data_IF_900383174822
#
_entry.id   IF_900383174822
#
_cell.length_a   1.000
_cell.length_b   1.000
_cell.length_c   1.000
_cell.angle_alpha   90.00
_cell.angle_beta   90.00
_cell.angle_gamma   90.00
#
_symmetry.space_group_name_H-M   'P 1'
#
loop_
_entity.id
_entity.type
_entity.pdbx_description
1 polymer ?
#
# COMPACT_ATOMS: atom_id res chain seq x y z
N UNK A 1 5.87 20.15 19.77
CA UNK A 1 5.25 19.85 18.42
C UNK A 1 5.16 18.56 17.79
N UNK A 2 6.01 18.05 17.90
CA UNK A 2 5.73 16.62 17.55
C UNK A 2 4.55 15.87 17.31
N UNK A 3 3.67 15.73 18.70
CA UNK A 3 2.49 14.96 18.75
C UNK A 3 1.32 15.57 18.23
N UNK A 4 1.28 17.15 17.68
CA UNK A 4 0.63 17.75 16.80
C UNK A 4 0.79 17.32 15.35
N UNK A 5 1.85 17.21 14.41
CA UNK A 5 2.00 16.50 13.60
C UNK A 5 1.40 14.93 13.19
N UNK A 6 1.85 14.84 14.40
CA UNK A 6 1.56 12.85 14.31
C UNK A 6 -0.05 12.84 14.28
N UNK A 7 -0.58 13.82 14.85
CA UNK A 7 -2.22 13.96 14.53
C UNK A 7 -2.61 13.63 13.48
N UNK A 8 -1.99 15.09 12.96
CA UNK A 8 -2.21 15.41 11.76
C UNK A 8 -2.56 14.25 10.75
N UNK A 9 -1.23 13.59 10.55
CA UNK A 9 -0.70 12.72 9.48
C UNK A 9 -1.93 11.65 9.79
N UNK A 10 -1.96 10.94 11.00
CA UNK A 10 -3.22 10.13 11.45
C UNK A 10 -4.78 10.50 11.02
N UNK A 11 -4.61 11.79 11.21
CA UNK A 11 -6.55 12.21 10.64
C UNK A 11 -6.48 11.69 9.19
N UNK A 12 -5.49 12.49 8.50
CA UNK A 12 -5.27 12.73 6.73
C UNK A 12 -5.13 11.35 6.22
N UNK A 13 -4.56 10.21 6.90
CA UNK A 13 -4.18 8.83 7.04
C UNK A 13 -6.26 8.21 7.14
N UNK A 14 -6.82 8.25 8.03
CA UNK A 14 -8.06 8.11 7.93
C UNK A 14 -8.92 8.61 7.33
N UNK A 15 -8.80 9.85 6.38
CA UNK A 15 -9.26 10.67 5.33
C UNK A 15 -9.57 10.16 4.04
N UNK A 16 -8.38 9.61 4.17
CA UNK A 16 -7.72 8.34 2.81
C UNK A 16 -9.02 7.24 2.37
N UNK A 17 -8.76 6.89 3.65
CA UNK A 17 -9.76 5.52 3.77
C UNK A 17 -11.02 6.08 3.48
N UNK A 18 -11.38 6.80 3.85
CA UNK A 18 -12.94 7.34 3.87
C UNK A 18 -13.20 7.44 1.52
N UNK A 19 -11.99 8.08 1.33
CA UNK A 19 -12.27 7.94 -0.10
C UNK A 19 -11.49 6.81 -1.14
N UNK A 20 -10.50 6.31 -0.16
CA UNK A 20 -10.91 4.43 -0.91
C UNK A 20 -12.25 3.97 -0.57
N UNK A 21 -13.08 4.34 0.26
CA UNK A 21 -14.67 3.66 0.23
C UNK A 21 -15.17 4.19 -0.67
N UNK A 22 -15.24 5.68 -1.07
CA UNK A 22 -15.96 6.05 -2.55
C UNK A 22 -15.21 5.53 -3.40
N UNK A 23 -14.22 5.43 -3.83
CA UNK A 23 -13.24 4.72 -5.03
C UNK A 23 -14.20 2.85 -4.71
N UNK A 24 -14.23 2.55 -4.23
CA UNK A 24 -14.79 1.00 -3.62
C UNK A 24 -16.30 1.38 -4.36
N UNK A 25 -17.36 1.94 -4.00
CA UNK A 25 -18.33 2.15 -4.63
C UNK A 25 -18.69 2.54 -6.31
N UNK A 26 -17.42 3.43 -6.75
CA UNK A 26 -17.92 3.86 -7.98
C UNK A 26 -16.95 2.89 -8.64
N UNK A 27 -15.97 1.64 -8.03
CA UNK A 27 -15.60 0.53 -9.04
C UNK A 27 -16.69 -0.85 -9.13
N UNK A 28 -18.03 -0.45 -8.09
CA UNK A 28 -19.23 -1.31 -8.53
C UNK A 28 -19.58 -1.29 -9.92
N UNK A 29 -19.83 0.30 -10.54
CA UNK A 29 -20.48 0.74 -11.11
C UNK A 29 -19.40 0.58 -12.86
N UNK A 30 -18.06 0.22 -12.36
CA UNK A 30 -17.12 1.01 -13.59
C UNK A 30 -17.23 -0.55 -14.21
N UNK A 31 -16.75 -1.18 -15.83
CA UNK A 31 -16.80 -2.01 -16.42
C UNK A 31 -15.52 -2.49 -16.10
N UNK A 32 -15.05 -3.62 -16.07
CA UNK A 32 -13.77 -4.58 -15.91
C UNK A 32 -12.42 -4.04 -16.47
N UNK A 33 -12.87 -3.80 -18.21
CA UNK A 33 -12.16 -3.49 -19.25
C UNK A 33 -10.84 -1.94 -18.27
N UNK A 34 -11.95 -1.14 -17.89
CA UNK A 34 -11.29 -0.10 -17.66
C UNK A 34 -9.80 0.11 -16.28
N UNK A 35 -10.45 -1.29 -15.42
CA UNK A 35 -9.51 -1.44 -14.19
C UNK A 35 -8.01 -1.57 -14.74
N UNK A 36 -7.24 -1.79 -15.68
CA UNK A 36 -6.02 -1.95 -15.91
C UNK A 36 -5.75 -0.50 -16.56
N UNK A 37 -6.15 -0.15 -17.23
CA UNK A 37 -6.05 1.76 -17.45
C UNK A 37 -5.63 2.80 -16.02
N UNK A 38 -7.02 2.42 -15.51
CA UNK A 38 -7.02 2.75 -13.92
C UNK A 38 -5.61 2.97 -13.21
N UNK A 39 -5.10 1.42 -13.06
CA UNK A 39 -3.88 0.56 -12.19
C UNK A 39 -2.74 1.29 -12.79
N UNK A 40 -2.40 1.65 -14.43
CA UNK A 40 -1.54 2.09 -14.77
C UNK A 40 -1.48 3.63 -14.66
N UNK A 41 -2.31 4.25 -15.13
CA UNK A 41 -2.73 5.89 -14.07
C UNK A 41 -1.81 6.29 -12.62
N UNK A 42 -2.69 4.99 -11.76
CA UNK A 42 -2.19 4.68 -10.31
C UNK A 42 -0.67 5.03 -10.49
N UNK A 43 -0.05 4.15 -10.94
CA UNK A 43 1.75 3.56 -10.93
C UNK A 43 1.89 4.75 -11.71
N UNK A 44 1.88 5.68 -12.50
CA UNK A 44 2.33 6.48 -13.11
C UNK A 44 2.36 7.77 -11.92
N UNK A 45 1.16 8.16 -11.80
CA UNK A 45 0.61 9.45 -10.59
C UNK A 45 2.05 9.18 -9.52
N UNK A 46 2.19 8.02 -9.02
CA UNK A 46 2.97 7.96 -7.34
C UNK A 46 4.23 7.95 -8.00
N UNK A 47 5.09 7.36 -9.42
CA UNK A 47 5.90 7.74 -10.06
C UNK A 47 6.01 9.02 -10.02
N UNK A 48 5.78 9.59 -10.88
CA UNK A 48 5.57 11.00 -10.80
C UNK A 48 5.48 11.59 -9.75
N UNK A 49 4.89 11.83 -8.21
CA UNK A 49 4.91 11.84 -7.16
C UNK A 49 6.39 11.98 -6.46
N UNK A 50 6.94 10.76 -7.05
CA UNK A 50 8.97 10.31 -6.25
C UNK A 50 9.73 11.36 -7.12
N UNK A 51 9.36 11.69 -8.33
CA UNK A 51 10.52 12.30 -9.06
C UNK A 51 10.49 13.95 -9.10
N UNK A 52 9.05 14.56 -9.41
CA UNK A 52 8.91 15.26 -9.39
C UNK A 52 8.20 17.01 -8.07
N UNK A 53 9.07 18.03 -7.67
CA UNK A 53 9.05 18.56 -6.60
C UNK A 53 7.56 19.27 -6.91
N UNK A 54 7.00 19.41 -7.76
CA UNK A 54 5.75 20.35 -8.03
C UNK A 54 4.41 19.78 -7.76
N UNK A 55 4.20 18.23 -8.06
CA UNK A 55 3.67 16.93 -7.38
C UNK A 55 3.64 16.82 -6.17
N UNK A 56 4.79 17.22 -5.33
CA UNK A 56 4.64 17.01 -3.93
C UNK A 56 3.92 18.23 -3.25
N UNK A 57 4.28 19.34 -3.79
CA UNK A 57 3.37 20.55 -3.17
C UNK A 57 2.22 20.34 -3.36
N UNK A 58 1.48 19.54 -4.42
CA UNK A 58 0.18 19.16 -4.41
C UNK A 58 -0.25 17.62 -3.87
N UNK A 59 0.36 17.47 -3.16
CA UNK A 59 0.24 15.85 -2.39
C UNK A 59 -0.62 15.87 -1.55
N UNK A 60 -1.69 16.92 -1.13
CA UNK A 60 -3.28 16.79 -0.19
C UNK A 60 -4.18 16.43 -1.29
N UNK A 61 -3.96 16.94 -2.97
CA UNK A 61 -4.81 16.49 -3.63
C UNK A 61 -4.70 15.53 -4.39
N UNK A 62 -3.29 14.67 -4.61
CA UNK A 62 -3.38 14.16 -5.35
C UNK A 62 -3.41 12.61 -4.70
N UNK A 63 -3.00 12.66 -3.23
CA UNK A 63 -3.28 11.65 -2.35
C UNK A 63 -4.63 11.60 -1.93
N UNK A 64 -5.39 12.16 -2.31
CA UNK A 64 -6.90 11.60 -2.63
C UNK A 64 -7.21 10.95 -3.59
N UNK A 65 -6.82 12.00 -4.77
CA UNK A 65 -6.91 10.99 -5.76
C UNK A 65 -6.50 9.90 -5.93
N UNK A 66 -5.06 9.93 -6.35
CA UNK A 66 -4.19 7.84 -5.57
C UNK A 66 -5.53 7.26 -4.49
N UNK A 67 -6.17 7.65 -3.37
CA UNK A 67 -7.14 6.69 -2.72
C UNK A 67 -7.98 6.36 -3.56
N UNK A 68 -8.46 7.02 -4.06
CA UNK A 68 -9.91 7.19 -4.84
C UNK A 68 -10.07 5.27 -5.44
N UNK A 69 -8.55 5.69 -6.77
CA UNK A 69 -8.27 5.20 -7.82
C UNK A 69 -8.10 4.23 -7.36
N UNK A 70 -7.09 3.74 -5.67
CA UNK A 70 -6.67 2.69 -5.42
C UNK A 70 -8.27 2.39 -4.93
N UNK A 71 -9.15 2.99 -4.21
CA UNK A 71 -10.35 1.71 -3.71
C UNK A 71 -11.23 1.39 -5.54
N UNK A 72 -11.57 1.98 -6.33
CA UNK A 72 -11.97 1.55 -7.78
C UNK A 72 -11.02 0.24 -8.56
N UNK A 73 -9.88 0.45 -7.95
CA UNK A 73 -9.05 -1.11 -8.38
C UNK A 73 -9.16 -2.22 -7.08
N UNK A 74 -9.14 -1.86 -6.15
CA UNK A 74 -9.20 -2.35 -5.08
C UNK A 74 -11.10 -3.78 -5.54
N UNK A 75 -11.76 -2.63 -5.44
CA UNK A 75 -13.06 -3.25 -5.84
C UNK A 75 -13.04 -4.55 -6.56
N UNK A 76 -12.45 -4.16 -7.88
CA UNK A 76 -12.51 -5.82 -8.86
C UNK A 76 -11.19 -6.91 -8.00
N UNK A 77 -10.09 -6.10 -7.50
CA UNK A 77 -9.37 -7.45 -6.39
C UNK A 77 -9.75 -7.71 -5.60
N UNK A 78 -10.92 -7.79 -4.56
CA UNK A 78 -11.59 -8.03 -3.76
C UNK A 78 -12.73 -9.05 -4.08
N UNK A 79 -13.67 -8.93 -5.41
CA UNK A 79 -14.19 -9.68 -6.04
C UNK A 79 -13.52 -10.78 -6.24
N UNK A 80 -12.32 -10.60 -7.18
CA UNK A 80 -11.71 -12.03 -7.86
C UNK A 80 -11.32 -12.92 -6.24
N UNK A 81 -10.72 -11.92 -5.18
CA UNK A 81 -10.54 -12.90 -3.97
C UNK A 81 -11.41 -13.48 -3.51
N UNK A 82 -12.89 -12.73 -3.18
CA UNK A 82 -13.63 -13.42 -2.37
C UNK A 82 -14.52 -14.42 -3.27
N UNK A 83 -14.51 -14.42 -4.60
CA UNK A 83 -14.81 -15.94 -5.37
C UNK A 83 -14.08 -16.60 -5.06
N UNK A 84 -12.77 -16.95 -4.70
CA UNK A 84 -11.46 -18.10 -5.11
C UNK A 84 -11.18 -18.18 -3.44
N UNK A 85 -11.36 -17.36 -2.48
CA UNK A 85 -11.13 -18.39 -1.21
C UNK A 85 -12.48 -17.96 -0.13
N UNK A 86 -13.43 -17.27 -0.84
CA UNK A 86 -14.33 -17.23 0.42
C UNK A 86 -14.14 -15.65 0.89
N UNK A 87 -15.45 -15.25 1.84
CA UNK A 87 -15.64 -13.72 2.64
C UNK A 87 -14.65 -14.33 4.07
N UNK A 88 -14.26 -15.06 4.42
CA UNK A 88 -14.29 -15.30 5.79
C UNK A 88 -12.68 -15.63 5.69
N UNK A 89 -12.04 -15.70 4.83
CA UNK A 89 -10.81 -15.44 4.82
C UNK A 89 -10.54 -14.14 3.96
N UNK A 90 -11.20 -13.48 3.29
CA UNK A 90 -10.44 -12.04 3.12
C UNK A 90 -10.93 -11.33 4.48
N UNK A 91 -11.56 -11.57 5.08
CA UNK A 91 -11.88 -10.86 5.99
C UNK A 91 -10.73 -10.87 7.69
N UNK A 92 -10.29 -12.39 7.32
CA UNK A 92 -9.40 -12.92 8.11
C UNK A 92 -7.90 -12.04 7.76
N UNK A 93 -7.64 -12.31 6.58
CA UNK A 93 -6.26 -11.51 5.83
C UNK A 93 -6.19 -10.22 6.09
N UNK A 94 -7.30 -9.12 6.12
CA UNK A 94 -7.55 -7.81 6.32
C UNK A 94 -7.21 -7.66 7.81
N UNK A 95 -7.71 -8.47 8.75
CA UNK A 95 -7.66 -8.27 10.34
C UNK A 95 -6.07 -8.79 10.28
N UNK A 96 -5.80 -10.13 9.78
CA UNK A 96 -4.47 -9.92 10.26
C UNK A 96 -3.28 -8.81 9.63
N UNK A 97 -3.26 -8.75 8.26
CA UNK A 97 -2.66 -7.43 7.96
C UNK A 97 -2.92 -6.14 8.76
N UNK A 98 -4.16 -5.77 9.79
CA UNK A 98 -4.46 -4.74 10.69
C UNK A 98 -3.71 -5.15 11.68
N UNK A 99 -3.37 -6.44 12.30
CA UNK A 99 -2.68 -6.72 13.75
C UNK A 99 -1.31 -6.27 13.14
N UNK A 100 -0.15 -6.82 11.71
CA UNK A 100 1.13 -6.58 11.13
C UNK A 100 1.10 -5.18 11.39
N UNK A 101 0.32 -4.63 10.15
CA UNK A 101 0.91 -2.87 10.45
C UNK A 101 0.74 -2.00 11.54
N UNK A 102 -0.42 -2.38 12.75
CA UNK A 102 -0.12 -1.52 13.92
C UNK A 102 1.28 -1.99 14.67
N UNK A 103 1.53 -3.53 14.65
CA UNK A 103 2.48 -4.11 15.53
C UNK A 103 3.83 -3.42 14.37
N UNK A 104 3.82 -3.54 13.65
CA UNK A 104 5.47 -2.78 12.82
C UNK A 104 5.24 -1.44 13.06
N UNK A 105 3.64 -0.44 13.20
CA UNK A 105 3.99 0.63 13.41
C UNK A 105 4.41 1.34 14.78
N UNK A 106 3.76 0.53 15.45
CA UNK A 106 4.54 0.68 17.22
C UNK A 106 5.81 0.38 17.41
N UNK A 107 6.25 -0.64 16.54
CA UNK A 107 7.65 -1.09 16.75
C UNK A 107 8.61 0.75 15.92
N UNK A 108 8.04 0.76 15.12
CA UNK A 108 9.00 2.08 14.37
C UNK A 108 8.58 2.93 14.92
N UNK A 109 7.68 3.45 15.66
CA UNK A 109 7.20 4.59 16.53
C UNK A 109 8.26 4.46 17.54
N UNK A 110 8.23 3.70 18.42
CA UNK A 110 8.89 3.37 19.76
C UNK A 110 10.22 3.23 20.23
N UNK A 111 11.01 2.98 18.18
CA UNK A 111 12.31 2.24 18.31
C UNK A 111 13.70 3.26 18.63
N UNK A 112 14.39 3.42 19.55
CA UNK A 112 15.49 3.91 19.64
C UNK A 112 16.30 4.14 18.36
N UNK A 113 15.99 3.27 17.45
CA UNK A 113 17.28 3.37 16.61
C UNK A 113 16.73 4.08 15.29
N UNK A 114 17.40 5.38 14.87
CA UNK A 114 16.98 5.95 13.29
C UNK A 114 17.07 5.03 12.06
N UNK A 115 15.86 4.88 11.21
CA UNK A 115 15.85 3.83 9.93
C UNK A 115 16.34 5.15 9.24
N UNK A 116 16.07 5.97 8.88
CA UNK A 116 16.39 6.96 7.82
C UNK A 116 17.02 6.56 6.89
N UNK A 117 18.59 5.73 6.92
CA UNK A 117 19.41 5.30 6.11
C UNK A 117 19.08 3.87 5.46
N UNK A 118 17.88 3.78 6.01
CA UNK A 118 17.10 1.90 5.33
C UNK A 118 16.18 2.89 3.70
N UNK A 119 15.83 3.91 3.93
CA UNK A 119 14.77 4.38 2.82
C UNK A 119 15.16 4.79 1.42
N UNK A 120 16.46 4.33 1.31
CA UNK A 120 17.41 3.92 -0.13
C UNK A 120 17.18 2.42 -0.60
N UNK A 121 17.77 1.63 0.55
CA UNK A 121 17.19 0.23 0.48
C UNK A 121 15.94 -0.37 0.28
N UNK A 122 15.45 0.37 0.93
CA UNK A 122 14.01 0.06 0.71
C UNK A 122 13.38 0.22 -0.96
N UNK A 123 13.50 1.42 -0.97
CA UNK A 123 13.06 2.00 -2.50
C UNK A 123 13.86 0.88 -3.43
N UNK A 124 14.87 0.51 -3.55
CA UNK A 124 15.87 -0.34 -4.30
C UNK A 124 14.79 -1.72 -4.80
N UNK A 125 14.74 -1.80 -3.39
CA UNK A 125 13.69 -3.32 -3.59
C UNK A 125 11.92 -2.85 -4.14
N UNK A 126 11.59 -1.73 -3.37
CA UNK A 126 10.55 -1.28 -3.88
C UNK A 126 10.46 -1.39 -6.11
N UNK A 127 11.68 -0.98 -6.59
CA UNK A 127 11.64 -1.08 -7.33
C UNK A 127 11.76 -2.00 -8.08
N UNK A 128 12.30 -3.21 -7.58
CA UNK A 128 12.49 -4.59 -8.16
C UNK A 128 11.37 -4.96 -8.23
N UNK A 129 10.30 -4.82 -7.28
CA UNK A 129 9.22 -5.33 -7.07
C UNK A 129 8.02 -5.21 -8.29
N UNK A 130 8.19 -3.47 -8.64
CA UNK A 130 7.79 -2.96 -9.52
C UNK A 130 7.53 -3.46 -10.88
N UNK A 131 8.93 -3.57 -11.02
CA UNK A 131 9.73 -4.61 -12.34
C UNK A 131 9.14 -5.84 -12.51
N UNK A 132 9.17 -6.60 -11.23
CA UNK A 132 8.53 -7.71 -11.31
C UNK A 132 7.07 -8.12 -11.91
N UNK A 133 6.43 -7.18 -11.16
CA UNK A 133 4.94 -7.13 -11.90
C UNK A 133 4.56 -6.58 -12.78
N UNK A 134 5.39 -6.11 -13.54
CA UNK A 134 5.20 -6.14 -15.12
C UNK A 134 5.82 -7.31 -15.66
N UNK A 135 6.78 -7.61 -15.47
CA UNK A 135 7.20 -8.78 -16.37
C UNK A 135 6.12 -10.00 -16.33
N UNK A 136 5.50 -10.17 -14.58
CA UNK A 136 4.03 -11.11 -14.23
C UNK A 136 3.26 -11.00 -14.98
N UNK A 137 3.32 -9.84 -16.00
CA UNK A 137 2.18 -9.94 -17.28
C UNK A 137 2.68 -9.95 -18.21
N UNK A 138 3.84 -10.58 -18.60
CA UNK A 138 4.06 -11.20 -19.76
C UNK A 138 4.30 -12.79 -19.33
N UNK A 139 4.84 -13.07 -18.20
CA UNK A 139 5.37 -14.30 -18.20
C UNK A 139 4.43 -15.27 -17.19
N UNK A 140 4.15 -16.59 -17.38
CA UNK A 140 2.91 -16.84 -16.55
C UNK A 140 4.04 -17.63 -15.52
N UNK A 141 4.39 -17.61 -14.46
CA UNK A 141 5.37 -17.93 -13.21
C UNK A 141 4.41 -19.13 -12.51
N UNK A 142 5.57 -20.02 -11.78
CA UNK A 142 4.72 -21.07 -11.02
C UNK A 142 4.23 -20.46 -9.45
N UNK A 143 3.14 -21.49 -9.29
CA UNK A 143 2.64 -20.97 -8.22
C UNK A 143 3.92 -20.97 -6.75
N UNK A 144 4.54 -21.43 -6.65
CA UNK A 144 5.99 -21.05 -5.73
C UNK A 144 6.35 -20.19 -5.80
N UNK A 145 6.74 -19.36 -7.21
CA UNK A 145 7.49 -18.22 -7.24
C UNK A 145 6.83 -16.82 -6.78
N UNK A 146 5.36 -17.41 -7.44
CA UNK A 146 4.02 -16.52 -6.91
C UNK A 146 4.10 -16.24 -5.21
N UNK A 147 4.19 -17.20 -4.61
CA UNK A 147 4.21 -17.41 -2.94
C UNK A 147 5.12 -16.79 -2.56
N UNK A 148 6.74 -17.17 -2.82
CA UNK A 148 7.73 -16.29 -2.50
C UNK A 148 7.74 -14.68 -2.71
N UNK A 149 7.27 -14.27 -3.81
CA UNK A 149 7.41 -13.04 -4.28
C UNK A 149 6.32 -12.24 -3.40
N UNK A 150 4.66 -12.91 -3.56
CA UNK A 150 4.03 -12.20 -2.82
C UNK A 150 4.49 -12.19 -1.28
N UNK A 151 4.54 -13.09 -0.54
CA UNK A 151 5.09 -13.24 0.90
C UNK A 151 6.86 -12.07 1.06
N UNK A 152 7.71 -11.69 0.44
CA UNK A 152 8.92 -10.73 -0.09
C UNK A 152 7.79 -9.72 -0.14
N UNK A 153 6.82 -9.31 -0.66
CA UNK A 153 5.87 -8.04 -0.59
C UNK A 153 5.36 -8.16 0.77
N UNK A 154 4.80 -8.71 1.49
CA UNK A 154 4.37 -9.09 3.23
C UNK A 154 5.75 -8.22 4.00
N UNK A 155 6.81 -9.07 3.44
CA UNK A 155 7.86 -8.46 4.74
C UNK A 155 8.55 -7.18 4.15
N UNK A 156 8.98 -7.00 3.05
CA UNK A 156 8.73 -5.08 2.49
C UNK A 156 7.99 -4.27 2.81
N UNK A 157 6.43 -4.21 2.62
CA UNK A 157 5.69 -3.15 3.51
C UNK A 157 5.46 -3.54 4.66
N UNK A 158 5.93 -4.62 5.62
CA UNK A 158 5.15 -4.43 6.68
C UNK A 158 7.07 -3.70 7.42
N UNK A 159 8.50 -3.90 6.87
CA UNK A 159 9.21 -2.95 6.97
C UNK A 159 9.30 -1.57 6.38
N UNK A 160 8.49 -1.06 5.48
CA UNK A 160 8.44 0.27 5.48
C UNK A 160 7.50 0.90 6.54
N UNK A 161 6.52 0.08 6.64
CA UNK A 161 5.62 0.52 7.59
C UNK A 161 6.28 0.75 8.99
N UNK A 162 7.63 0.27 9.12
CA UNK A 162 8.84 0.43 10.22
C UNK A 162 9.08 1.73 10.23
N UNK A 163 9.33 1.63 8.90
CA UNK A 163 10.47 2.98 8.70
C UNK A 163 9.56 4.37 8.36
N UNK A 164 8.51 4.14 7.62
CA UNK A 164 7.73 5.47 7.94
C UNK A 164 7.00 6.42 8.91
N UNK A 165 7.01 4.76 10.28
CA UNK A 165 6.51 5.47 11.53
C UNK A 165 7.30 5.86 12.66
N UNK A 166 8.65 5.23 12.40
CA UNK A 166 9.78 5.62 12.59
C UNK A 166 10.21 7.12 12.24
N UNK A 167 9.93 7.44 10.85
CA UNK A 167 10.35 8.82 10.01
C UNK A 167 9.13 9.77 10.47
N UNK A 168 7.78 9.53 11.13
CA UNK A 168 6.75 10.13 11.61
C UNK A 168 6.97 10.69 12.96
N UNK A 169 8.19 9.51 13.75
CA UNK A 169 8.54 9.90 15.22
C UNK A 169 9.44 11.03 15.47
N UNK A 170 10.74 11.05 14.38
CA UNK A 170 11.87 11.26 14.86
C UNK A 170 12.47 12.21 13.28
N UNK A 171 11.36 12.58 12.72
CA UNK A 171 12.11 13.55 11.88
C UNK A 171 10.82 15.08 11.92
N UNK A 172 11.12 16.20 11.64
CA UNK A 172 10.56 17.07 11.73
C UNK A 172 9.34 17.17 10.69
N UNK A 173 8.58 17.30 10.39
CA UNK A 173 7.37 17.29 9.70
C UNK A 173 6.67 18.61 9.01
N UNK A 174 6.67 19.06 8.21
CA UNK A 174 6.01 20.35 7.40
C UNK A 174 4.93 19.94 7.10
N UNK A 175 3.89 21.17 7.20
CA UNK A 175 2.36 20.96 7.60
C UNK A 175 2.05 20.59 5.79
N UNK A 176 3.17 20.64 4.70
CA UNK A 176 2.85 20.75 3.73
C UNK A 176 3.50 19.23 3.21
N UNK A 177 4.22 18.42 3.79
CA UNK A 177 4.37 17.14 3.78
C UNK A 177 3.60 15.72 4.56
N UNK A 178 2.96 16.79 5.70
CA UNK A 178 2.15 15.68 6.30
C UNK A 178 0.81 14.34 5.20
N UNK A 179 0.68 15.44 4.07
CA UNK A 179 -0.42 14.24 3.12
C UNK A 179 0.37 13.26 2.67
N UNK A 180 1.27 14.18 1.96
CA UNK A 180 2.85 12.97 1.72
C UNK A 180 3.03 11.51 2.58
N UNK A 181 3.36 11.95 3.82
CA UNK A 181 3.68 10.99 4.70
C UNK A 181 2.36 10.09 5.12
N UNK A 182 0.64 10.69 5.35
CA UNK A 182 -0.08 9.88 5.30
C UNK A 182 -0.45 9.04 4.10
N UNK A 183 -0.07 9.39 2.87
CA UNK A 183 -0.63 8.74 1.92
C UNK A 183 0.78 7.35 1.79
N UNK A 184 1.98 8.13 2.37
CA UNK A 184 3.15 6.19 2.29
C UNK A 184 2.43 5.33 3.19
N UNK A 185 2.10 6.17 4.56
CA UNK A 185 1.34 5.16 5.43
C UNK A 185 -0.18 3.90 5.37
N UNK A 186 -0.85 4.50 4.33
CA UNK A 186 -1.85 4.33 3.52
C UNK A 186 -1.38 3.29 2.55
N UNK A 187 -0.27 3.51 1.68
CA UNK A 187 0.15 2.89 1.01
C UNK A 187 0.92 1.13 1.42
N UNK A 188 1.49 1.32 2.56
CA UNK A 188 1.99 0.56 2.90
C UNK A 188 1.02 -0.74 3.70
N UNK A 189 -0.06 -0.36 3.74
CA UNK A 189 -1.28 -1.13 4.81
C UNK A 189 -1.96 -1.34 3.52
N UNK A 190 -1.80 -0.44 2.32
CA UNK A 190 -2.72 -1.57 1.18
C UNK A 190 -2.00 -2.84 0.78
N UNK A 191 -0.64 -2.20 0.29
CA UNK A 191 0.02 -2.90 -0.61
C UNK A 191 0.38 -4.36 0.63
N UNK A 192 0.79 -3.95 1.89
CA UNK A 192 0.95 -5.40 2.75
C UNK A 192 -0.69 -6.31 2.29
N UNK A 193 -1.85 -5.43 2.50
CA UNK A 193 -3.13 -6.46 1.96
C UNK A 193 -2.73 -6.86 1.15
N UNK A 194 -2.82 -6.60 0.15
CA UNK A 194 -3.19 -7.07 -1.25
C UNK A 194 -1.66 -8.09 -1.26
N UNK A 195 -0.51 -7.88 -1.13
CA UNK A 195 0.33 -8.98 -1.08
C UNK A 195 0.25 -10.69 0.20
N UNK A 196 -0.71 -10.15 1.10
CA UNK A 196 -0.93 -11.34 2.34
C UNK A 196 -2.18 -12.06 1.22
N UNK A 197 -2.99 -10.96 0.73
CA UNK A 197 -4.36 -12.04 -0.50
C UNK A 197 -3.57 -12.64 -0.96
N UNK A 198 -2.31 -12.12 -1.93
CA UNK A 198 -1.71 -12.87 -2.89
C UNK A 198 -1.09 -14.17 -2.81
N UNK A 199 -0.54 -14.17 -1.68
CA UNK A 199 0.26 -15.20 -0.50
C UNK A 199 -0.72 -16.18 -0.22
N UNK A 200 -2.22 -15.74 0.45
CA UNK A 200 -2.76 -17.00 1.07
C UNK A 200 -3.55 -17.65 -0.15
N UNK A 201 -3.79 -17.00 -1.13
CA UNK A 201 -4.44 -17.67 -2.68
C UNK A 201 -3.20 -18.28 -3.34
N UNK A 202 -2.38 -17.95 -3.85
CA UNK A 202 -0.89 -19.03 -4.22
C UNK A 202 -0.68 -20.37 -3.39
N UNK A 203 -1.06 -20.02 -2.35
CA UNK A 203 -0.06 -21.09 -1.37
C UNK A 203 -1.33 -22.33 -1.18
N UNK A 204 -2.69 -21.51 -1.32
CA UNK A 204 -3.42 -22.07 -1.41
C UNK A 204 -3.93 -23.45 -2.67
N UNK A 205 -3.59 -22.42 -3.76
CA UNK A 205 -3.29 -23.34 -4.99
C UNK A 205 -2.27 -24.03 -4.86
N UNK A 206 -1.34 -23.89 -4.30
CA UNK A 206 0.09 -24.80 -4.40
C UNK A 206 -0.18 -26.48 -3.65
N UNK A 207 -1.15 -25.92 -2.48
CA UNK A 207 -1.29 -27.15 -1.79
C UNK A 207 -2.72 -27.81 -2.32
N UNK A 208 -3.54 -27.61 -2.82
CA UNK A 208 -4.34 -28.23 -3.66
C UNK A 208 -4.03 -29.05 -5.06
#
# INVERSE_FOLDING_TARGET
>A
MANRQFNKVLRFFTILWLFTIIGLIIGVFLPPALIMPISIVTLVLLVLMMFSRTMRKMSKWISIIVATLTGITMFSLLNFYLGALGGGIVLLVFGSTAVIFVAAGLIGYFSKKDFSSWGNILFIILIGMIVFSIIAIFVNFSSLVLVVVSGLGVILFTVYTMYDMNRVAKQPILDEEVPMIALNLYLDFINLFQNLLRFVYNLRKMLS
#
